data_IF_757491184975
#
_entry.id   IF_757491184975
#
_cell.length_a   1.000
_cell.length_b   1.000
_cell.length_c   1.000
_cell.angle_alpha   90.00
_cell.angle_beta   90.00
_cell.angle_gamma   90.00
#
_symmetry.space_group_name_H-M   'P 1'
#
loop_
_entity.id
_entity.type
_entity.pdbx_description
1 polymer ?
#
# COMPACT_ATOMS: atom_id res chain seq x y z
N UNK A 1 -24.66 16.48 -10.87
CA UNK A 1 -24.10 15.05 -11.60
C UNK A 1 -22.50 15.62 -10.54
N UNK A 2 -21.82 15.26 -9.51
CA UNK A 2 -21.05 15.58 -8.92
C UNK A 2 -20.43 15.19 -8.01
N UNK A 3 -19.32 14.22 -8.07
CA UNK A 3 -18.96 12.97 -7.70
C UNK A 3 -19.38 11.71 -7.12
N UNK A 4 -19.17 10.96 -7.49
CA UNK A 4 -19.31 9.36 -7.50
C UNK A 4 -17.98 8.92 -6.81
N UNK A 5 -16.82 9.64 -6.31
CA UNK A 5 -15.99 8.97 -6.47
C UNK A 5 -15.62 8.32 -4.97
N UNK A 6 -15.25 7.54 -4.54
CA UNK A 6 -15.53 6.91 -3.16
C UNK A 6 -14.36 7.78 -2.49
N UNK A 7 -14.80 7.72 -1.25
CA UNK A 7 -13.55 7.96 0.50
C UNK A 7 -12.67 6.90 -0.46
N UNK A 8 -11.02 7.16 -0.82
CA UNK A 8 -10.46 6.04 -0.84
C UNK A 8 -9.79 6.21 0.81
N UNK A 9 -9.28 4.85 1.58
CA UNK A 9 -8.55 5.08 2.72
C UNK A 9 -6.94 4.04 2.29
N UNK A 10 -5.72 4.65 2.17
CA UNK A 10 -4.87 4.03 1.73
C UNK A 10 -4.15 3.91 3.46
N UNK A 11 -3.67 2.86 3.90
CA UNK A 11 -2.42 2.63 5.25
C UNK A 11 -1.43 1.34 4.92
N UNK A 12 -0.67 1.66 5.66
CA UNK A 12 0.34 0.77 6.16
C UNK A 12 -0.31 -0.17 7.73
N UNK A 13 0.09 -1.45 7.43
CA UNK A 13 0.43 -2.16 8.67
C UNK A 13 1.92 -2.82 8.60
N UNK A 14 1.98 -3.84 9.83
CA UNK A 14 2.81 -4.97 10.27
C UNK A 14 2.00 -6.11 10.56
N UNK A 15 2.45 -6.73 9.66
CA UNK A 15 1.80 -8.20 9.59
C UNK A 15 1.97 -8.90 11.33
N UNK A 16 2.97 -8.26 11.84
CA UNK A 16 3.00 -8.86 13.06
C UNK A 16 2.15 -8.45 14.78
N UNK A 17 1.56 -7.16 14.01
CA UNK A 17 0.34 -6.97 14.84
C UNK A 17 -1.14 -7.59 14.15
N UNK A 18 -1.16 -8.11 13.37
CA UNK A 18 -2.29 -8.75 12.79
C UNK A 18 -2.55 -8.04 10.91
N UNK A 19 -3.55 -8.73 10.40
CA UNK A 19 -3.90 -8.55 9.33
C UNK A 19 -5.15 -7.62 9.28
N UNK A 20 -5.39 -6.02 8.84
CA UNK A 20 -6.34 -5.28 9.08
C UNK A 20 -8.24 -6.02 8.89
N UNK A 21 -9.15 -6.01 9.86
CA UNK A 21 -10.35 -6.47 9.66
C UNK A 21 -11.40 -4.96 8.52
N UNK A 22 -10.88 -4.09 8.64
CA UNK A 22 -11.59 -3.63 7.72
C UNK A 22 -10.88 -2.87 6.69
N UNK A 23 -10.27 -3.82 6.07
CA UNK A 23 -9.57 -3.03 4.51
C UNK A 23 -10.44 -4.25 3.79
N UNK A 24 -11.02 -3.68 2.30
CA UNK A 24 -11.15 -4.89 1.57
C UNK A 24 -10.41 -4.92 0.80
N UNK A 25 -9.15 -4.59 0.47
CA UNK A 25 -8.14 -5.09 -0.05
C UNK A 25 -6.92 -4.98 0.76
N UNK A 26 -5.67 -6.37 0.88
CA UNK A 26 -5.10 -6.30 1.57
C UNK A 26 -3.74 -6.52 0.69
N UNK A 27 -2.45 -6.02 0.71
CA UNK A 27 -1.58 -6.44 -0.43
C UNK A 27 0.04 -6.13 0.87
N UNK A 28 0.24 -7.86 0.64
CA UNK A 28 1.30 -7.91 1.30
C UNK A 28 2.65 -7.46 0.23
N UNK A 29 3.36 -7.26 1.00
CA UNK A 29 4.22 -6.60 -0.08
C UNK A 29 5.74 -7.05 0.96
N UNK A 30 5.69 -7.78 1.61
CA UNK A 30 7.10 -8.79 2.35
C UNK A 30 8.37 -9.11 1.48
N UNK A 31 7.36 -9.76 0.29
CA UNK A 31 8.87 -10.02 -0.78
C UNK A 31 10.00 -9.07 -1.57
N UNK A 32 9.17 -7.55 -1.17
CA UNK A 32 10.29 -6.02 -1.52
C UNK A 32 11.49 -6.25 -0.96
N UNK A 33 12.11 -5.45 -1.52
CA UNK A 33 13.64 -5.47 -0.65
C UNK A 33 13.38 -4.90 0.41
N UNK A 34 13.81 -5.52 1.45
CA UNK A 34 13.53 -5.44 3.13
C UNK A 34 14.93 -4.29 3.45
N UNK A 35 14.30 -2.78 3.55
CA UNK A 35 15.60 -1.81 4.18
C UNK A 35 16.04 -2.18 5.84
N UNK A 36 15.25 -2.85 6.41
CA UNK A 36 15.85 -2.95 7.67
C UNK A 36 17.36 -3.69 8.03
N UNK A 37 17.84 -4.29 6.93
CA UNK A 37 19.20 -4.73 7.29
C UNK A 37 20.23 -4.01 6.01
N UNK A 38 19.93 -2.72 5.76
CA UNK A 38 20.69 -1.84 5.14
C UNK A 38 21.15 -0.73 6.25
N UNK A 39 22.47 -0.93 6.45
CA UNK A 39 23.03 -0.07 7.65
C UNK A 39 22.71 1.82 7.27
N UNK A 40 22.09 2.51 7.87
CA UNK A 40 21.57 3.60 7.38
C UNK A 40 20.34 3.83 7.07
N UNK A 41 19.57 2.82 6.84
CA UNK A 41 18.28 2.82 6.65
C UNK A 41 17.61 1.88 7.74
N UNK A 42 18.16 1.60 8.41
CA UNK A 42 17.04 0.38 9.62
C UNK A 42 16.38 1.17 10.57
N UNK A 43 16.57 2.81 10.35
CA UNK A 43 16.46 3.75 11.47
C UNK A 43 15.21 4.06 10.88
N UNK A 44 15.15 5.01 9.49
CA UNK A 44 14.35 4.73 8.91
C UNK A 44 12.75 4.28 9.13
N UNK A 45 12.06 5.16 8.17
CA UNK A 45 10.79 4.64 8.12
C UNK A 45 10.34 5.57 6.37
N UNK A 46 8.92 4.60 5.89
CA UNK A 46 8.94 4.49 4.66
C UNK A 46 8.49 6.01 4.14
N UNK A 47 7.99 7.33 4.74
CA UNK A 47 7.74 8.07 4.85
C UNK A 47 9.87 9.22 4.41
N UNK A 48 10.85 8.67 4.54
CA UNK A 48 12.27 9.13 4.34
C UNK A 48 12.35 8.74 3.00
N UNK A 49 13.10 9.73 2.18
CA UNK A 49 13.20 9.70 0.71
C UNK A 49 14.42 8.26 0.20
N UNK A 50 15.34 8.22 1.19
CA UNK A 50 16.29 7.17 1.26
C UNK A 50 15.81 5.85 0.79
N UNK A 51 14.72 5.54 2.11
CA UNK A 51 14.07 4.59 2.44
C UNK A 51 13.06 3.92 1.63
N UNK A 52 12.55 4.70 0.60
CA UNK A 52 11.72 5.16 0.17
C UNK A 52 12.04 4.60 -1.43
N UNK A 53 13.03 5.21 -1.98
CA UNK A 53 14.34 5.15 -3.27
C UNK A 53 14.08 3.52 -2.65
N UNK A 54 14.98 3.18 -1.78
CA UNK A 54 15.58 1.61 -1.70
C UNK A 54 14.74 0.48 -2.36
N UNK A 55 13.18 0.60 -1.49
CA UNK A 55 11.91 -0.27 -1.68
C UNK A 55 12.05 -0.40 -2.79
N UNK A 56 11.33 1.35 -3.74
CA UNK A 56 10.61 1.18 -5.14
C UNK A 56 11.96 1.32 -6.14
N UNK A 57 12.75 2.15 -6.22
CA UNK A 57 13.67 2.40 -7.04
C UNK A 57 14.17 0.88 -8.20
N UNK A 58 14.01 -0.04 -7.61
CA UNK A 58 13.93 -1.63 -8.35
C UNK A 58 12.69 -2.07 -9.32
N UNK A 59 13.46 -2.98 -10.16
CA UNK A 59 12.62 -3.31 -11.52
C UNK A 59 11.36 -4.13 -10.74
N UNK A 60 11.11 -4.55 -9.88
CA UNK A 60 10.33 -5.39 -9.11
C UNK A 60 9.48 -4.19 -8.24
N UNK A 61 9.99 -3.39 -7.40
CA UNK A 61 9.45 -2.33 -6.57
C UNK A 61 8.45 -1.49 -7.53
N UNK A 62 9.21 -1.01 -8.70
CA UNK A 62 8.90 -0.14 -10.02
C UNK A 62 7.70 -1.08 -10.63
N UNK A 63 7.97 -1.69 -10.88
CA UNK A 63 6.45 -2.83 -11.40
C UNK A 63 5.19 -3.31 -10.58
N UNK A 64 5.69 -3.43 -9.33
CA UNK A 64 4.28 -3.11 -7.89
C UNK A 64 3.43 -1.99 -8.44
N UNK A 65 4.07 -1.09 -8.07
CA UNK A 65 3.27 0.40 -8.55
C UNK A 65 2.81 0.13 -9.39
N UNK A 66 3.22 0.22 -10.60
CA UNK A 66 2.55 -0.10 -12.04
C UNK A 66 1.52 -1.15 -11.81
N UNK A 67 1.04 -2.56 -11.27
CA UNK A 67 0.30 -2.78 -11.01
C UNK A 67 -0.67 -2.27 -9.85
N UNK A 68 -0.38 -1.88 -8.98
CA UNK A 68 -1.08 -2.02 -7.58
C UNK A 68 -1.97 -0.61 -7.62
N UNK A 69 -1.60 0.44 -8.28
CA UNK A 69 -2.22 1.08 -8.11
C UNK A 69 -3.07 1.80 -9.81
N UNK A 70 -3.07 1.28 -10.73
CA UNK A 70 -4.25 1.20 -11.72
C UNK A 70 -5.52 -0.05 -10.99
N UNK A 71 -5.16 -1.22 -10.67
CA UNK A 71 -6.17 -2.14 -9.64
C UNK A 71 -6.32 -1.08 -8.61
N UNK A 72 -6.31 -1.23 -7.61
CA UNK A 72 -6.74 0.09 -6.26
C UNK A 72 -8.00 1.06 -7.12
N UNK A 73 -7.52 1.89 -7.97
CA UNK A 73 -8.24 2.51 -8.19
C UNK A 73 -9.80 2.13 -9.31
N UNK A 74 -9.31 1.12 -10.17
CA UNK A 74 -10.33 0.25 -10.35
C UNK A 74 -11.34 -0.21 -9.39
N UNK A 75 -10.70 -1.13 -8.53
CA UNK A 75 -11.49 -1.44 -7.25
C UNK A 75 -12.30 -0.21 -6.37
N UNK A 76 -11.67 0.63 -6.31
CA UNK A 76 -12.88 1.76 -5.70
C UNK A 76 -13.34 2.44 -6.23
N UNK A 77 -13.02 2.65 -7.67
CA UNK A 77 -14.71 2.76 -8.91
C UNK A 77 -15.42 1.92 -8.67
N UNK A 78 -15.62 0.12 -8.80
CA UNK A 78 -16.42 -0.63 -8.98
C UNK A 78 -16.85 -0.62 -7.47
N UNK A 79 -16.28 -0.23 -6.27
CA UNK A 79 -17.00 -0.25 -5.08
C UNK A 79 -18.19 1.14 -4.95
N UNK A 80 -17.68 1.96 -5.53
CA UNK A 80 -18.48 3.59 -5.76
C UNK A 80 -19.14 2.62 -6.56
N UNK A 81 -19.55 2.30 -7.61
CA UNK A 81 -21.04 2.10 -8.30
C UNK A 81 -21.65 0.62 -7.78
N UNK A 82 -21.29 0.08 -6.44
CA UNK A 82 -22.19 -0.64 -6.10
C UNK A 82 -22.79 0.02 -4.95
N UNK A 83 -22.51 1.67 -5.28
CA UNK A 83 -22.93 2.47 -3.86
C UNK A 83 -22.27 3.00 -2.33
N UNK A 84 -21.39 2.18 -2.33
CA UNK A 84 -20.52 2.07 -1.18
C UNK A 84 -19.32 3.34 -1.06
N UNK A 85 -19.98 4.42 0.17
CA UNK A 85 -18.92 5.45 0.05
C UNK A 85 -17.33 5.48 0.67
N UNK A 86 -17.19 3.89 1.29
CA UNK A 86 -15.37 4.40 1.66
C UNK A 86 -15.22 2.63 0.96
N UNK A 87 -13.62 2.88 0.23
CA UNK A 87 -13.42 1.67 0.10
C UNK A 87 -11.79 2.00 0.96
N UNK A 88 -11.27 1.35 1.29
CA UNK A 88 -9.81 0.62 2.17
C UNK A 88 -9.12 -0.03 1.57
N UNK A 89 -7.52 0.07 1.63
CA UNK A 89 -6.60 -0.85 0.84
C UNK A 89 -5.73 -0.56 1.90
N UNK A 90 -5.14 -1.99 2.43
CA UNK A 90 -3.93 -1.96 3.47
C UNK A 90 -3.11 -2.67 2.67
N UNK A 91 -1.74 -1.64 2.64
CA UNK A 91 -0.61 -2.33 2.51
C UNK A 91 0.08 -2.80 3.68
N UNK A 92 0.88 -4.04 3.67
CA UNK A 92 1.66 -4.80 4.57
C UNK A 92 2.68 -5.50 4.71
N UNK A 93 3.58 -4.91 5.52
CA UNK A 93 4.93 -5.56 5.54
C UNK A 93 5.23 -5.85 7.20
N UNK A 94 6.47 -6.34 7.31
CA UNK A 94 6.38 -7.04 8.85
C UNK A 94 6.34 -6.13 9.84
N UNK A 95 6.73 -5.31 9.60
CA UNK A 95 7.28 -4.29 10.80
C UNK A 95 5.90 -2.92 10.80
N UNK A 96 5.20 -2.46 9.50
CA UNK A 96 4.31 -1.65 10.09
C UNK A 96 5.38 -0.79 9.10
#
# INVERSE_FOLDING_TARGET
MENDCPRVLLYSFGYKYGAPLDAQMIFDLRALPNPFWVVGLCQGNGLDPAVAAYVIENPTGAKMLELLAPLIHFSARVWAEAGKGQFTAALGCTGG
#
